data_IF_971717151813
#
_entry.id   IF_971717151813
#
_cell.length_a   1.000
_cell.length_b   1.000
_cell.length_c   1.000
_cell.angle_alpha   90.00
_cell.angle_beta   90.00
_cell.angle_gamma   90.00
#
_symmetry.space_group_name_H-M   'P 1'
#
loop_
_entity.id
_entity.type
_entity.pdbx_description
1 polymer ?
#
# COMPACT_ATOMS: atom_id res chain seq x y z
N UNK A 1 -50.36 22.74 38.90
CA UNK A 1 -49.24 22.09 40.44
C UNK A 1 -48.04 22.34 39.49
N UNK A 2 -47.06 23.33 39.58
CA UNK A 2 -46.17 24.10 40.24
C UNK A 2 -45.11 23.47 40.42
N UNK A 3 -44.05 23.62 39.08
CA UNK A 3 -42.83 24.21 38.75
C UNK A 3 -41.98 23.59 40.06
N UNK A 4 -40.59 24.30 39.85
CA UNK A 4 -39.91 25.04 39.33
C UNK A 4 -38.71 25.23 38.01
N UNK A 5 -37.73 26.41 37.63
CA UNK A 5 -36.77 26.27 37.12
C UNK A 5 -35.48 26.50 37.16
N UNK A 6 -34.63 26.03 37.15
CA UNK A 6 -33.35 26.52 37.87
C UNK A 6 -32.88 26.53 36.60
N UNK A 7 -31.85 27.40 35.92
CA UNK A 7 -31.08 28.49 36.18
C UNK A 7 -29.61 28.58 35.57
N UNK A 8 -29.53 29.50 34.49
CA UNK A 8 -28.36 30.07 33.97
C UNK A 8 -26.94 30.16 34.79
N UNK A 9 -26.07 30.24 34.26
CA UNK A 9 -24.68 30.87 34.89
C UNK A 9 -24.08 30.87 32.95
N UNK A 10 -24.17 32.27 33.50
CA UNK A 10 -23.43 33.07 32.55
C UNK A 10 -21.72 33.08 32.43
N UNK A 11 -21.20 33.30 31.36
CA UNK A 11 -20.40 34.54 31.06
C UNK A 11 -19.17 34.46 31.74
N UNK A 12 -17.93 34.61 30.68
CA UNK A 12 -17.09 35.97 30.51
C UNK A 12 -15.90 34.76 30.00
N UNK A 13 -15.72 35.44 28.78
CA UNK A 13 -14.68 36.54 28.35
C UNK A 13 -13.29 36.17 28.43
N UNK A 14 -12.80 36.45 26.84
CA UNK A 14 -11.74 37.45 26.51
C UNK A 14 -11.01 36.57 25.47
N UNK A 15 -11.20 37.03 24.38
CA UNK A 15 -10.26 37.42 23.54
C UNK A 15 -9.41 39.07 23.95
N UNK A 16 -8.47 38.82 23.44
CA UNK A 16 -7.90 39.41 22.07
C UNK A 16 -6.74 39.21 21.00
N UNK A 17 -6.66 39.30 20.43
CA UNK A 17 -6.11 40.40 19.61
C UNK A 17 -4.60 40.34 19.24
N UNK A 18 -4.40 40.27 17.39
CA UNK A 18 -3.70 41.14 16.99
C UNK A 18 -2.11 40.49 17.00
N UNK A 19 -1.46 40.46 15.53
CA UNK A 19 -0.78 41.39 15.00
C UNK A 19 0.05 40.53 13.77
N UNK A 20 -0.77 41.36 12.46
CA UNK A 20 0.07 41.42 11.17
C UNK A 20 1.34 41.26 10.56
N UNK A 21 1.26 39.94 9.88
CA UNK A 21 1.56 41.11 7.98
C UNK A 21 2.92 41.77 8.62
N UNK A 22 3.84 41.06 7.13
CA UNK A 22 4.74 41.63 6.56
C UNK A 22 5.61 40.04 5.86
N UNK A 23 5.26 40.83 4.67
CA UNK A 23 5.35 40.79 3.34
C UNK A 23 6.72 40.18 2.42
N UNK A 24 6.56 39.94 1.31
CA UNK A 24 7.34 39.42 0.17
C UNK A 24 8.66 39.82 0.46
N UNK A 25 9.47 39.05 -0.24
CA UNK A 25 10.42 39.22 -1.69
C UNK A 25 11.02 38.03 -2.42
N UNK A 26 11.00 37.93 -3.39
CA UNK A 26 11.88 37.10 -4.78
C UNK A 26 13.15 37.27 -4.27
N UNK A 27 13.96 36.23 -4.59
CA UNK A 27 14.79 36.26 -4.91
C UNK A 27 15.54 34.77 -5.83
N UNK A 28 15.60 35.10 -7.05
CA UNK A 28 16.22 33.75 -8.05
C UNK A 28 17.19 33.75 -7.78
N UNK A 29 18.26 32.62 -7.31
CA UNK A 29 19.33 31.76 -7.24
C UNK A 29 19.57 30.44 -7.62
N UNK A 30 19.34 29.87 -8.62
CA UNK A 30 20.13 28.89 -8.89
C UNK A 30 21.26 28.42 -9.33
N UNK A 31 22.04 27.95 -9.58
CA UNK A 31 22.68 26.96 -8.66
C UNK A 31 23.86 26.27 -8.63
N UNK A 32 24.56 26.33 -7.84
CA UNK A 32 25.83 25.01 -7.48
C UNK A 32 25.97 24.14 -6.85
N UNK A 33 26.54 23.01 -7.95
CA UNK A 33 26.57 21.86 -7.26
C UNK A 33 27.10 21.37 -6.39
N UNK A 34 27.48 20.33 -5.19
CA UNK A 34 28.38 20.16 -4.25
C UNK A 34 29.26 19.39 -5.34
N UNK A 35 30.47 19.64 -5.46
CA UNK A 35 31.18 18.78 -5.19
C UNK A 35 31.46 17.40 -4.57
N UNK A 36 31.50 16.24 -5.34
CA UNK A 36 32.21 15.26 -4.76
C UNK A 36 32.61 15.12 -3.67
N UNK A 37 32.77 14.79 -2.66
CA UNK A 37 33.67 14.96 -0.86
C UNK A 37 33.65 13.06 -1.24
N UNK A 38 34.32 12.77 -1.16
CA UNK A 38 35.23 11.37 -1.21
C UNK A 38 35.04 11.24 0.10
N UNK A 39 33.99 10.65 0.81
CA UNK A 39 33.78 9.44 1.59
C UNK A 39 34.43 8.56 1.36
N UNK A 40 36.32 8.94 1.86
CA UNK A 40 36.89 7.32 2.50
C UNK A 40 36.02 6.28 3.31
N UNK A 41 35.54 5.83 2.96
CA UNK A 41 34.96 4.44 3.95
C UNK A 41 36.19 4.04 4.93
N UNK A 42 36.56 4.33 6.02
CA UNK A 42 37.08 3.97 7.19
C UNK A 42 37.38 2.45 7.41
N UNK A 43 37.66 1.34 6.83
CA UNK A 43 38.11 0.71 7.45
C UNK A 43 38.38 0.51 8.85
N UNK A 44 37.72 -0.14 9.33
CA UNK A 44 37.44 -0.42 11.21
C UNK A 44 39.22 -0.50 11.90
N UNK A 45 39.63 0.43 12.31
CA UNK A 45 40.84 0.48 13.07
C UNK A 45 40.69 -0.74 13.78
N UNK A 46 41.73 -1.46 13.14
CA UNK A 46 41.91 -2.93 14.02
C UNK A 46 43.25 -2.39 15.24
N UNK A 47 42.20 -2.55 16.92
CA UNK A 47 42.95 -2.11 17.95
C UNK A 47 42.25 -1.61 18.93
N UNK A 48 40.93 -1.31 18.83
CA UNK A 48 39.86 -1.12 20.10
C UNK A 48 40.04 -1.84 21.08
N UNK A 49 40.61 -1.42 22.46
CA UNK A 49 40.60 -2.08 23.67
C UNK A 49 39.35 -2.45 24.04
N UNK A 50 39.43 -4.19 24.77
CA UNK A 50 37.71 -4.22 25.11
C UNK A 50 36.81 -3.77 25.52
N UNK A 51 35.97 -3.44 24.58
CA UNK A 51 34.75 -2.62 25.33
C UNK A 51 34.42 -2.84 26.71
N UNK A 52 34.54 -2.21 27.44
CA UNK A 52 34.51 -2.04 28.57
C UNK A 52 32.71 -1.18 28.62
N UNK A 53 31.91 -1.81 28.85
CA UNK A 53 30.73 -1.35 28.59
C UNK A 53 29.47 -2.76 28.75
N UNK A 54 28.04 -2.09 28.44
CA UNK A 54 27.21 -2.84 28.49
C UNK A 54 27.49 -3.45 27.34
N UNK A 55 26.71 -4.76 27.28
CA UNK A 55 26.46 -5.52 25.76
C UNK A 55 24.92 -5.71 25.97
N UNK A 56 24.58 -5.55 24.22
CA UNK A 56 23.18 -6.20 24.11
C UNK A 56 22.86 -7.24 22.97
N UNK A 57 22.33 -8.42 23.77
CA UNK A 57 21.71 -9.08 22.55
C UNK A 57 20.04 -8.68 22.47
N UNK A 58 20.49 -9.01 20.58
CA UNK A 58 19.59 -8.69 20.06
C UNK A 58 18.83 -9.56 19.64
N UNK A 59 17.61 -10.31 20.19
CA UNK A 59 16.93 -11.29 18.90
C UNK A 59 16.24 -10.35 17.97
N UNK A 60 16.27 -11.25 16.90
CA UNK A 60 15.55 -11.23 15.17
C UNK A 60 14.61 -11.88 15.02
N UNK A 61 13.66 -11.07 14.20
CA UNK A 61 12.86 -11.76 13.28
C UNK A 61 13.48 -12.83 11.78
N UNK A 62 12.75 -13.54 11.79
CA UNK A 62 12.92 -13.50 9.76
C UNK A 62 13.84 -12.66 9.09
N UNK A 63 13.17 -11.74 8.90
CA UNK A 63 13.52 -10.58 8.24
C UNK A 63 14.58 -9.46 8.79
N UNK A 64 15.40 -10.24 9.82
CA UNK A 64 15.85 -9.67 10.48
C UNK A 64 16.51 -8.59 10.99
N UNK A 65 14.85 -8.11 11.61
CA UNK A 65 14.61 -6.53 12.21
C UNK A 65 14.63 -7.14 13.58
N UNK A 66 14.92 -6.23 14.44
CA UNK A 66 15.21 -6.05 16.25
C UNK A 66 13.42 -6.30 16.75
N UNK A 67 13.38 -7.38 17.38
CA UNK A 67 11.84 -7.76 18.22
C UNK A 67 12.37 -7.61 19.77
N UNK A 68 13.50 -8.29 20.03
CA UNK A 68 13.80 -7.58 21.25
C UNK A 68 15.59 -7.27 21.62
N UNK A 69 15.40 -6.22 22.59
CA UNK A 69 16.82 -6.45 23.20
C UNK A 69 16.66 -6.14 24.43
N UNK A 70 18.31 -6.92 24.99
CA UNK A 70 18.68 -7.69 26.49
C UNK A 70 19.72 -6.78 26.67
N UNK A 71 20.01 -6.20 27.85
CA UNK A 71 20.83 -5.54 28.08
C UNK A 71 21.69 -6.15 28.93
N UNK A 72 23.21 -6.10 28.67
CA UNK A 72 23.86 -6.80 29.73
C UNK A 72 24.96 -6.35 30.42
N UNK A 73 25.34 -6.08 31.20
CA UNK A 73 26.26 -5.34 31.95
C UNK A 73 28.01 -5.65 31.68
N UNK A 74 27.89 -6.81 31.74
CA UNK A 74 28.92 -7.54 31.90
C UNK A 74 29.45 -8.76 31.11
N UNK A 75 30.47 -9.28 30.60
CA UNK A 75 31.15 -10.77 30.00
C UNK A 75 31.04 -11.08 31.43
N UNK A 76 31.32 -12.78 31.03
CA UNK A 76 30.87 -13.17 29.88
C UNK A 76 29.30 -13.45 30.23
N UNK A 77 28.41 -13.55 29.40
CA UNK A 77 26.70 -13.59 29.24
C UNK A 77 26.51 -15.31 28.46
N UNK A 78 25.82 -15.87 29.26
CA UNK A 78 24.94 -17.51 29.84
C UNK A 78 23.48 -16.90 28.84
N UNK A 79 23.76 -17.71 28.15
CA UNK A 79 22.24 -18.02 27.11
C UNK A 79 21.85 -19.29 26.87
N UNK A 80 20.58 -19.20 27.36
CA UNK A 80 19.90 -20.67 26.99
C UNK A 80 18.56 -20.44 27.81
N UNK A 81 17.60 -21.19 27.65
CA UNK A 81 16.33 -21.29 28.34
C UNK A 81 15.99 -21.73 29.68
N UNK A 82 17.20 -21.99 30.62
CA UNK A 82 17.06 -21.64 31.73
C UNK A 82 17.24 -20.58 32.83
N UNK A 83 16.75 -20.62 33.41
CA UNK A 83 16.55 -19.30 34.56
C UNK A 83 17.74 -18.48 35.17
N UNK A 84 18.83 -19.24 34.95
CA UNK A 84 19.89 -19.25 35.72
C UNK A 84 21.37 -18.38 34.41
N UNK A 85 20.55 -18.45 33.21
CA UNK A 85 21.32 -17.81 32.30
C UNK A 85 21.18 -15.81 32.01
N UNK A 86 21.76 -15.10 31.35
CA UNK A 86 21.67 -13.63 31.62
C UNK A 86 20.76 -13.15 30.47
N UNK A 87 20.45 -14.18 29.46
CA UNK A 87 19.22 -13.95 28.54
C UNK A 87 18.97 -15.45 28.54
N UNK A 88 17.44 -15.37 28.91
CA UNK A 88 16.62 -16.55 28.61
C UNK A 88 16.25 -16.59 27.32
N UNK A 89 16.16 -17.52 26.91
CA UNK A 89 15.45 -17.67 25.21
C UNK A 89 13.87 -18.62 25.44
N UNK A 90 13.07 -17.75 25.44
CA UNK A 90 11.68 -18.86 25.27
C UNK A 90 11.59 -19.60 23.79
N UNK A 91 12.26 -20.53 24.20
CA UNK A 91 12.62 -21.50 22.73
C UNK A 91 12.74 -23.08 23.42
N UNK A 92 12.10 -23.67 22.66
CA UNK A 92 12.06 -25.22 23.10
C UNK A 92 13.37 -25.78 22.75
N UNK A 93 13.55 -25.37 21.99
CA UNK A 93 14.91 -25.84 21.03
C UNK A 93 16.38 -25.43 21.58
N UNK A 94 16.44 -24.16 22.23
CA UNK A 94 17.37 -24.01 23.41
C UNK A 94 17.83 -25.18 24.22
N UNK A 95 19.23 -25.52 24.81
CA UNK A 95 19.47 -26.06 25.91
C UNK A 95 19.05 -25.60 27.13
N UNK A 96 19.06 -25.58 28.36
CA UNK A 96 18.84 -25.00 29.07
C UNK A 96 20.25 -24.15 29.59
N UNK A 97 21.39 -24.51 29.17
CA UNK A 97 22.36 -23.52 29.68
C UNK A 97 23.04 -24.12 28.32
N UNK A 98 22.97 -23.40 27.09
CA UNK A 98 23.01 -23.37 25.58
C UNK A 98 24.39 -22.89 24.97
N UNK A 99 24.58 -21.23 25.46
CA UNK A 99 25.97 -20.66 25.05
C UNK A 99 26.59 -20.04 26.49
N UNK A 100 27.85 -20.07 25.91
CA UNK A 100 28.49 -18.92 26.15
C UNK A 100 28.79 -17.47 25.69
N UNK A 101 28.94 -16.84 25.38
CA UNK A 101 29.77 -15.10 24.96
C UNK A 101 30.79 -14.54 25.97
N UNK A 102 31.44 -15.02 25.07
CA UNK A 102 33.13 -14.52 26.58
C UNK A 102 34.29 -14.03 25.26
N UNK A 103 35.19 -13.12 26.20
CA UNK A 103 36.35 -12.27 25.21
C UNK A 103 37.27 -13.67 25.11
N UNK A 104 37.96 -13.50 23.58
CA UNK A 104 39.25 -14.22 23.88
C UNK A 104 40.75 -13.73 24.68
N UNK A 105 41.17 -14.21 24.60
CA UNK A 105 42.87 -13.36 24.56
C UNK A 105 43.19 -12.26 23.94
N UNK A 106 42.75 -12.09 22.65
CA UNK A 106 42.86 -10.70 21.78
C UNK A 106 41.90 -10.18 21.94
N UNK A 107 40.95 -9.99 23.37
CA UNK A 107 39.92 -9.31 23.28
C UNK A 107 38.63 -9.15 21.83
N UNK A 108 38.23 -10.51 21.25
CA UNK A 108 37.83 -10.68 20.48
C UNK A 108 36.08 -11.54 21.53
N UNK A 109 34.83 -11.00 20.45
CA UNK A 109 33.99 -11.65 21.61
C UNK A 109 33.97 -12.80 20.68
N UNK A 110 33.58 -14.55 21.33
CA UNK A 110 33.22 -15.64 21.29
C UNK A 110 31.88 -15.91 22.06
N UNK A 111 31.26 -16.86 20.99
CA UNK A 111 30.46 -17.15 21.42
C UNK A 111 30.52 -18.70 21.13
N UNK A 112 30.23 -19.68 22.57
CA UNK A 112 30.95 -21.03 22.52
C UNK A 112 29.48 -21.82 23.08
N UNK A 113 29.37 -23.41 22.25
CA UNK A 113 28.37 -23.72 22.69
C UNK A 113 28.98 -24.45 23.81
N UNK A 114 27.93 -25.07 24.96
CA UNK A 114 28.25 -25.16 26.22
C UNK A 114 27.65 -26.98 26.04
N UNK A 115 27.72 -27.68 24.74
CA UNK A 115 27.17 -28.99 24.35
C UNK A 115 25.89 -29.23 24.72
N UNK A 116 25.30 -28.23 23.58
CA UNK A 116 23.99 -28.34 23.53
C UNK A 116 23.76 -29.48 22.17
N UNK A 117 22.62 -30.18 22.45
CA UNK A 117 21.79 -31.19 21.83
C UNK A 117 21.75 -30.51 20.33
N UNK A 118 21.42 -29.37 19.86
CA UNK A 118 21.21 -28.30 18.89
C UNK A 118 22.34 -27.76 18.34
N UNK A 119 23.33 -27.22 19.27
CA UNK A 119 24.06 -26.35 18.91
C UNK A 119 24.08 -24.91 18.37
N UNK A 120 25.21 -24.33 17.87
CA UNK A 120 24.99 -22.82 17.68
C UNK A 120 25.07 -23.14 16.34
N UNK A 121 24.30 -21.95 15.25
CA UNK A 121 24.25 -22.22 13.54
C UNK A 121 24.28 -20.82 13.49
N UNK A 122 25.39 -20.80 12.56
CA UNK A 122 25.89 -19.93 11.78
C UNK A 122 25.78 -20.45 10.05
N UNK A 123 25.17 -19.19 9.18
CA UNK A 123 25.11 -19.31 8.01
C UNK A 123 24.80 -21.10 7.25
N UNK A 124 24.13 -21.46 8.11
CA UNK A 124 23.84 -23.11 8.02
C UNK A 124 24.34 -23.77 8.22
N UNK A 125 25.56 -23.47 8.94
CA UNK A 125 26.62 -24.78 9.06
C UNK A 125 26.64 -24.40 11.18
N UNK A 126 26.67 -25.89 11.97
CA UNK A 126 26.72 -25.94 13.31
C UNK A 126 28.32 -25.54 13.57
N UNK A 127 28.48 -24.64 14.85
CA UNK A 127 29.84 -24.34 15.29
C UNK A 127 29.49 -24.40 16.78
N UNK A 128 31.01 -25.23 17.39
CA UNK A 128 31.02 -25.21 18.61
C UNK A 128 31.42 -23.97 19.01
N UNK A 129 32.38 -23.22 18.07
CA UNK A 129 33.07 -21.80 19.30
C UNK A 129 32.97 -21.02 17.51
N UNK A 130 32.44 -19.79 17.74
CA UNK A 130 32.57 -18.58 16.75
C UNK A 130 32.57 -17.17 17.12
N UNK A 131 33.57 -16.76 16.44
CA UNK A 131 33.64 -15.23 16.58
C UNK A 131 32.60 -14.64 16.09
N UNK A 132 32.29 -13.44 16.74
CA UNK A 132 31.33 -12.67 16.55
C UNK A 132 31.30 -11.03 16.32
N UNK A 133 31.49 -10.41 15.22
CA UNK A 133 31.53 -9.21 14.74
C UNK A 133 30.80 -7.83 15.37
N UNK A 134 29.85 -8.36 16.03
CA UNK A 134 28.89 -7.03 16.20
C UNK A 134 27.77 -7.94 15.14
N UNK A 135 27.58 -7.91 14.31
CA UNK A 135 26.94 -8.17 13.21
C UNK A 135 26.84 -9.57 12.73
N UNK A 136 27.60 -10.55 13.11
CA UNK A 136 27.19 -11.74 13.19
C UNK A 136 25.74 -12.18 13.73
N UNK A 137 25.14 -13.05 12.29
CA UNK A 137 23.81 -13.30 12.86
C UNK A 137 23.95 -14.87 13.30
N UNK A 138 23.04 -15.51 14.46
CA UNK A 138 23.39 -17.07 15.14
C UNK A 138 22.08 -16.93 15.57
N UNK A 139 21.65 -18.70 15.17
CA UNK A 139 20.61 -19.33 15.40
C UNK A 139 20.95 -20.28 16.86
N UNK A 140 20.17 -20.05 17.60
CA UNK A 140 20.05 -20.91 18.63
C UNK A 140 19.04 -21.72 19.01
N UNK A 141 19.03 -22.81 18.54
CA UNK A 141 17.40 -23.50 18.41
C UNK A 141 16.84 -23.26 17.35
N UNK A 142 15.71 -22.28 17.65
CA UNK A 142 14.78 -21.86 16.57
C UNK A 142 14.88 -19.71 17.07
N UNK A 143 15.53 -19.62 17.91
CA UNK A 143 15.53 -18.18 18.05
C UNK A 143 16.96 -17.68 17.11
N UNK A 144 16.88 -16.76 16.43
CA UNK A 144 18.36 -15.82 15.84
C UNK A 144 17.84 -14.62 16.90
N UNK A 145 19.13 -14.48 16.98
CA UNK A 145 20.02 -13.78 17.53
C UNK A 145 21.66 -12.96 17.13
N UNK A 146 21.78 -11.83 17.75
CA UNK A 146 23.69 -11.09 17.42
C UNK A 146 23.66 -10.40 18.83
N UNK A 147 24.66 -10.58 19.26
CA UNK A 147 25.67 -9.56 19.73
C UNK A 147 26.30 -8.60 19.66
N UNK A 148 26.07 -7.27 20.45
CA UNK A 148 27.03 -6.10 20.16
C UNK A 148 27.14 -5.26 21.36
N UNK A 149 28.43 -4.61 20.92
CA UNK A 149 28.75 -4.04 22.44
C UNK A 149 28.38 -2.62 22.12
N UNK A 150 28.16 -1.62 23.29
CA UNK A 150 27.27 -0.02 23.19
C UNK A 150 28.32 0.58 21.99
N UNK A 151 29.27 0.54 21.94
CA UNK A 151 30.11 1.53 20.99
C UNK A 151 29.65 0.89 19.59
N UNK A 152 29.05 -0.16 19.14
CA UNK A 152 28.51 -0.58 17.97
C UNK A 152 28.31 0.34 17.04
N UNK A 153 28.58 0.88 15.97
CA UNK A 153 28.36 2.09 14.75
C UNK A 153 26.94 1.56 14.70
N UNK A 154 25.60 2.41 14.68
CA UNK A 154 24.49 2.41 14.38
C UNK A 154 24.49 3.28 13.09
N UNK A 155 23.58 2.92 11.93
CA UNK A 155 23.15 3.82 10.72
C UNK A 155 22.59 4.69 11.46
N UNK A 156 22.88 6.00 11.03
CA UNK A 156 22.36 7.38 10.70
C UNK A 156 20.61 7.38 10.86
N UNK A 157 20.26 8.06 11.77
CA UNK A 157 18.72 8.40 11.38
C UNK A 157 18.06 8.66 9.85
N UNK A 158 16.88 8.19 9.63
CA UNK A 158 15.89 8.44 8.32
C UNK A 158 15.49 9.32 8.54
N UNK A 159 15.66 10.66 7.89
CA UNK A 159 14.60 11.64 7.90
C UNK A 159 13.34 11.38 7.80
N UNK A 160 12.44 12.09 8.88
CA UNK A 160 11.25 11.77 8.98
C UNK A 160 10.04 12.38 7.77
N UNK A 161 10.04 12.01 6.46
CA UNK A 161 9.42 12.35 5.43
C UNK A 161 7.65 11.96 5.58
N UNK A 162 7.25 11.79 6.90
CA UNK A 162 5.79 11.07 7.19
C UNK A 162 5.34 12.49 7.28
N UNK A 163 4.03 12.81 6.27
CA UNK A 163 3.07 14.01 6.31
C UNK A 163 2.15 13.82 7.83
N UNK A 164 2.57 14.35 8.68
CA UNK A 164 1.71 14.02 10.46
C UNK A 164 0.78 14.91 10.19
N UNK A 165 0.68 15.99 9.72
CA UNK A 165 -0.69 16.60 9.23
C UNK A 165 -1.76 15.89 8.40
N UNK A 166 -1.35 14.75 8.01
CA UNK A 166 -2.22 13.93 6.73
C UNK A 166 -2.61 12.44 7.93
N UNK A 167 -2.68 12.53 9.25
CA UNK A 167 -2.98 11.76 9.85
C UNK A 167 -4.29 12.15 10.40
N UNK A 168 -4.95 11.63 11.08
CA UNK A 168 -5.89 11.69 11.87
C UNK A 168 -7.74 12.44 10.84
N UNK A 169 -8.44 13.35 11.67
CA UNK A 169 -9.95 13.73 10.74
C UNK A 169 -9.92 14.24 9.32
N UNK A 170 -8.81 15.05 8.97
CA UNK A 170 -8.60 15.89 7.74
C UNK A 170 -8.65 14.86 6.61
N UNK A 171 -7.54 13.98 6.61
CA UNK A 171 -7.98 12.91 5.25
C UNK A 171 -9.28 11.73 5.57
N UNK A 172 -10.10 11.55 6.23
CA UNK A 172 -10.88 10.88 6.69
C UNK A 172 -12.34 11.90 5.93
N UNK A 173 -12.51 13.23 6.71
CA UNK A 173 -13.31 14.27 6.16
C UNK A 173 -13.24 14.27 4.77
N UNK A 174 -11.93 14.65 3.85
CA UNK A 174 -11.72 14.85 2.63
C UNK A 174 -12.22 13.52 1.87
N UNK A 175 -11.36 12.83 2.50
CA UNK A 175 -12.41 11.05 1.40
C UNK A 175 -13.67 10.51 1.61
N UNK A 176 -14.02 11.05 2.62
CA UNK A 176 -15.88 10.82 2.88
C UNK A 176 -16.24 11.95 1.82
N UNK A 177 -16.03 13.46 1.96
CA UNK A 177 -16.79 14.56 0.89
C UNK A 177 -16.13 13.79 -0.44
N UNK A 178 -15.42 13.46 -0.74
CA UNK A 178 -15.17 13.10 -2.29
C UNK A 178 -15.94 11.83 -2.55
N UNK A 179 -16.08 10.86 -1.81
CA UNK A 179 -16.71 9.37 -2.01
C UNK A 179 -18.53 10.14 -2.28
N UNK A 180 -18.94 10.86 -1.24
CA UNK A 180 -20.17 11.51 -1.12
C UNK A 180 -20.38 12.45 -2.76
N UNK A 181 -19.66 13.63 -2.88
CA UNK A 181 -19.79 14.40 -4.41
C UNK A 181 -19.63 13.64 -5.61
N UNK A 182 -18.82 12.12 -5.76
CA UNK A 182 -18.09 11.86 -6.75
C UNK A 182 -19.67 10.86 -6.51
N UNK A 183 -20.75 9.94 -5.93
CA UNK A 183 -21.78 9.30 -5.66
C UNK A 183 -22.43 10.26 -6.47
N UNK A 184 -22.95 11.15 -5.76
CA UNK A 184 -24.05 12.29 -5.91
C UNK A 184 -23.70 12.81 -7.63
N UNK A 185 -22.56 13.04 -8.11
CA UNK A 185 -22.02 13.22 -9.50
C UNK A 185 -22.39 11.98 -10.11
N UNK A 186 -22.22 10.86 -10.40
CA UNK A 186 -22.06 9.65 -11.19
C UNK A 186 -24.26 9.47 -10.33
N UNK A 187 -24.61 9.87 -9.94
CA UNK A 187 -26.22 9.60 -10.00
C UNK A 187 -26.70 10.72 -10.79
N UNK A 188 -26.55 11.94 -10.08
CA UNK A 188 -26.70 12.90 -11.52
C UNK A 188 -26.78 12.95 -12.98
N UNK A 189 -25.55 11.97 -13.05
CA UNK A 189 -25.15 11.79 -14.88
C UNK A 189 -26.09 10.77 -15.45
N UNK A 190 -26.15 9.97 -14.37
CA UNK A 190 -27.18 8.85 -14.97
C UNK A 190 -28.50 8.82 -14.60
N UNK A 191 -28.54 9.87 -14.26
CA UNK A 191 -30.69 10.27 -13.74
C UNK A 191 -30.85 10.85 -14.88
N UNK A 192 -32.43 9.66 -15.76
CA UNK A 192 -32.96 9.94 -16.80
C UNK A 192 -34.47 9.67 -16.38
N UNK A 193 -34.62 10.17 -14.81
CA UNK A 193 -35.96 10.41 -14.51
C UNK A 193 -36.23 11.61 -13.90
N UNK A 194 -37.95 11.54 -13.64
CA UNK A 194 -38.03 12.87 -12.53
C UNK A 194 -36.73 12.74 -11.43
N UNK A 195 -36.30 13.91 -11.19
CA UNK A 195 -35.48 14.47 -9.80
C UNK A 195 -36.53 14.04 -8.73
N UNK A 196 -35.97 12.66 -7.83
CA UNK A 196 -36.49 12.59 -6.77
C UNK A 196 -35.28 12.60 -5.89
N UNK A 197 -35.34 13.11 -4.21
CA UNK A 197 -34.25 13.28 -3.67
C UNK A 197 -33.83 12.09 -2.51
N UNK A 198 -34.98 11.05 -2.62
CA UNK A 198 -34.37 9.80 -1.86
C UNK A 198 -33.61 9.08 -2.57
N UNK A 199 -33.34 9.18 -4.13
CA UNK A 199 -32.57 8.15 -5.06
C UNK A 199 -30.89 9.12 -4.86
N UNK A 200 -30.98 9.80 -3.89
CA UNK A 200 -29.76 10.93 -3.86
C UNK A 200 -29.44 10.12 -2.61
N UNK A 201 -30.31 10.57 -1.48
CA UNK A 201 -29.68 9.76 -0.51
C UNK A 201 -29.65 8.18 -0.63
N UNK A 202 -30.42 7.78 -1.40
CA UNK A 202 -29.62 6.11 -1.59
C UNK A 202 -28.36 6.08 -1.98
N UNK A 203 -27.80 7.25 -2.84
CA UNK A 203 -26.56 6.80 -3.70
C UNK A 203 -25.47 7.26 -2.76
N UNK A 204 -25.73 8.35 -1.92
CA UNK A 204 -24.98 8.76 -0.47
C UNK A 204 -24.70 7.54 0.36
N UNK A 205 -25.79 7.19 1.00
CA UNK A 205 -25.82 5.87 1.89
C UNK A 205 -24.94 4.57 1.31
N UNK A 206 -25.16 4.58 0.19
CA UNK A 206 -24.55 3.25 -0.23
C UNK A 206 -22.92 3.40 -0.34
N UNK A 207 -23.08 5.00 -1.72
CA UNK A 207 -21.28 5.25 -1.57
C UNK A 207 -20.71 5.13 -0.36
N UNK A 208 -21.24 6.01 0.78
CA UNK A 208 -20.36 5.91 2.22
C UNK A 208 -20.24 4.93 2.71
N UNK A 209 -21.17 3.80 3.04
CA UNK A 209 -21.35 2.63 3.43
C UNK A 209 -20.15 1.68 3.01
N UNK A 210 -19.99 1.78 1.71
CA UNK A 210 -19.03 0.76 0.92
C UNK A 210 -17.87 1.77 1.31
N UNK A 211 -17.35 2.98 1.32
CA UNK A 211 -16.09 3.37 1.65
C UNK A 211 -15.92 3.28 2.80
N UNK A 212 -17.23 3.40 3.85
CA UNK A 212 -16.44 2.72 5.19
C UNK A 212 -16.23 1.46 5.55
N UNK A 213 -17.06 0.25 4.97
CA UNK A 213 -16.59 -0.65 4.68
C UNK A 213 -15.62 -1.66 4.25
N UNK A 214 -15.02 -0.88 3.21
CA UNK A 214 -13.87 -1.20 2.60
C UNK A 214 -12.40 -0.19 3.04
N UNK A 215 -12.89 0.98 3.63
CA UNK A 215 -11.56 1.12 4.01
C UNK A 215 -11.60 0.86 5.45
N UNK A 216 -12.68 0.16 6.22
CA UNK A 216 -12.58 -0.30 7.53
C UNK A 216 -12.05 -1.55 7.66
N UNK A 217 -11.99 -2.03 6.99
CA UNK A 217 -11.49 -3.82 6.43
C UNK A 217 -9.81 -3.55 6.58
N UNK A 218 -9.39 -2.35 5.28
CA UNK A 218 -8.05 -2.04 5.27
C UNK A 218 -7.54 -1.20 6.63
N UNK A 219 -8.38 -0.63 7.55
CA UNK A 219 -7.96 -0.09 8.92
C UNK A 219 -7.62 -1.09 10.02
N UNK A 220 -8.28 -2.25 9.63
CA UNK A 220 -8.61 -3.19 10.84
C UNK A 220 -6.96 -4.22 10.14
N UNK A 221 -7.04 -4.06 8.94
CA UNK A 221 -6.14 -4.93 8.78
C UNK A 221 -4.48 -4.22 9.24
N UNK A 222 -4.73 -2.83 8.74
CA UNK A 222 -3.41 -1.92 9.47
C UNK A 222 -2.80 -2.30 11.08
N UNK A 223 -4.21 -2.02 11.87
CA UNK A 223 -4.06 -2.38 13.39
C UNK A 223 -3.51 -3.79 13.49
N UNK A 224 -3.74 -5.02 12.92
CA UNK A 224 -3.50 -5.92 12.98
C UNK A 224 -1.67 -6.07 12.73
N UNK A 225 -1.28 -5.54 11.70
CA UNK A 225 0.10 -5.83 11.14
C UNK A 225 0.98 -4.31 11.62
N UNK A 226 0.16 -3.16 12.16
CA UNK A 226 0.50 -1.78 12.07
C UNK A 226 0.07 -1.90 13.37
N UNK A 227 0.68 -0.33 14.29
CA UNK A 227 0.43 0.08 15.19
C UNK A 227 -0.78 0.76 15.20
N UNK A 228 -1.47 1.64 13.84
CA UNK A 228 -2.67 2.74 14.11
C UNK A 228 -3.64 2.41 12.78
N UNK A 229 -5.00 2.12 13.20
CA UNK A 229 -5.44 1.97 12.39
C UNK A 229 -5.72 2.45 10.78
N UNK A 230 -5.33 4.27 10.97
CA UNK A 230 -5.25 5.04 10.12
C UNK A 230 -6.55 5.08 8.80
N UNK A 231 -7.70 4.94 9.20
CA UNK A 231 -9.03 5.08 8.66
C UNK A 231 -9.07 6.01 7.80
N UNK A 232 -8.88 7.24 8.29
CA UNK A 232 -9.00 8.24 7.76
C UNK A 232 -7.90 8.54 6.11
N UNK A 233 -6.58 7.63 6.37
CA UNK A 233 -5.85 7.72 5.22
C UNK A 233 -6.79 6.54 3.76
N UNK A 234 -7.30 5.67 4.49
CA UNK A 234 -7.94 4.46 3.55
C UNK A 234 -9.11 5.10 3.10
N UNK A 235 -9.89 6.28 3.61
CA UNK A 235 -11.04 6.44 2.99
C UNK A 235 -10.89 7.31 2.07
N UNK A 236 -9.55 8.31 2.48
CA UNK A 236 -9.01 9.40 1.39
C UNK A 236 -8.69 8.37 0.13
N UNK A 237 -7.77 7.46 0.25
CA UNK A 237 -7.05 6.47 -1.04
C UNK A 237 -8.69 5.76 -1.55
N UNK A 238 -9.57 5.57 -0.97
CA UNK A 238 -11.05 4.58 -1.81
C UNK A 238 -11.61 5.76 -2.57
N UNK A 239 -11.72 7.02 -2.02
CA UNK A 239 -12.67 8.17 -2.37
C UNK A 239 -11.71 8.83 -3.78
N UNK A 240 -10.16 8.77 -3.92
CA UNK A 240 -9.57 9.04 -5.07
C UNK A 240 -9.51 8.28 -6.33
N UNK A 241 -9.68 7.02 -5.40
CA UNK A 241 -9.76 5.75 -6.19
C UNK A 241 -11.43 5.57 -6.97
N UNK A 242 -12.05 5.81 -6.54
CA UNK A 242 -14.01 5.61 -6.59
C UNK A 242 -13.78 7.36 -7.64
N UNK A 243 -13.20 8.11 -7.69
CA UNK A 243 -13.49 9.53 -8.26
C UNK A 243 -12.58 9.61 -9.55
N UNK A 244 -11.48 8.52 -9.43
CA UNK A 244 -10.84 8.15 -10.77
C UNK A 244 -11.49 7.59 -11.89
N UNK A 245 -11.56 6.08 -11.39
CA UNK A 245 -12.55 5.40 -11.87
C UNK A 245 -13.65 6.36 -12.33
N UNK A 246 -14.86 6.34 -11.68
CA UNK A 246 -15.34 7.36 -12.53
C UNK A 246 -15.32 8.27 -13.59
N UNK A 247 -14.24 9.09 -13.36
CA UNK A 247 -13.78 10.02 -14.48
C UNK A 247 -12.85 9.18 -15.54
N UNK A 248 -12.58 8.09 -15.43
CA UNK A 248 -11.67 7.36 -16.57
C UNK A 248 -12.78 6.59 -17.47
N UNK A 249 -14.14 6.16 -16.52
CA UNK A 249 -15.08 5.91 -17.29
C UNK A 249 -16.05 6.71 -18.09
N UNK A 250 -16.20 8.26 -17.24
CA UNK A 250 -17.05 9.21 -18.23
C UNK A 250 -15.91 9.95 -19.18
N UNK A 251 -14.98 9.56 -18.77
CA UNK A 251 -13.57 9.89 -20.13
C UNK A 251 -14.19 9.21 -21.10
N UNK A 252 -13.58 7.88 -21.17
CA UNK A 252 -13.87 6.85 -22.17
C UNK A 252 -15.07 6.81 -22.66
N UNK A 253 -16.16 6.85 -22.20
CA UNK A 253 -17.57 7.35 -22.86
C UNK A 253 -17.27 8.82 -23.54
N UNK A 254 -16.77 9.60 -23.13
CA UNK A 254 -16.77 11.15 -23.62
C UNK A 254 -15.63 11.20 -25.25
N UNK A 255 -14.61 10.38 -25.15
CA UNK A 255 -13.71 10.76 -26.41
C UNK A 255 -14.41 9.20 -27.38
N UNK A 256 -15.13 7.67 -27.09
CA UNK A 256 -15.92 7.66 -27.85
C UNK A 256 -17.13 7.63 -28.38
N UNK A 257 -17.75 8.54 -27.84
CA UNK A 257 -18.73 9.00 -28.61
C UNK A 257 -18.38 10.78 -29.62
N UNK A 258 -17.70 11.32 -29.23
CA UNK A 258 -17.14 12.30 -29.52
C UNK A 258 -16.67 12.32 -30.55
N UNK A 259 -15.44 11.29 -30.67
CA UNK A 259 -14.86 11.63 -31.61
C UNK A 259 -14.52 9.91 -32.26
N UNK A 260 -15.75 9.44 -32.20
CA UNK A 260 -15.90 8.11 -32.63
C UNK A 260 -14.84 6.95 -32.73
N UNK A 261 -13.92 7.16 -31.39
CA UNK A 261 -12.90 6.00 -30.88
C UNK A 261 -13.67 5.13 -30.34
N UNK A 262 -13.85 3.70 -30.62
CA UNK A 262 -14.85 2.73 -29.62
C UNK A 262 -13.66 2.20 -29.18
N UNK A 263 -12.80 2.29 -29.38
CA UNK A 263 -11.24 1.65 -28.18
C UNK A 263 -10.74 2.28 -27.23
N UNK A 264 -11.55 2.94 -26.80
CA UNK A 264 -11.80 3.61 -25.39
C UNK A 264 -12.50 2.69 -24.55
N UNK A 265 -13.84 2.42 -25.07
CA UNK A 265 -14.78 1.93 -24.62
C UNK A 265 -15.07 0.59 -24.36
N UNK A 266 -14.20 -0.31 -25.84
CA UNK A 266 -13.99 -1.57 -25.36
C UNK A 266 -12.88 -2.33 -24.72
N UNK A 267 -12.45 -1.04 -24.15
CA UNK A 267 -11.27 -1.61 -23.37
C UNK A 267 -10.85 -0.83 -21.73
N UNK A 268 -12.17 -0.31 -21.40
CA UNK A 268 -12.25 0.40 -20.41
C UNK A 268 -12.28 -0.37 -18.71
N UNK A 269 -12.72 -1.64 -19.33
CA UNK A 269 -12.30 -2.47 -17.96
C UNK A 269 -11.38 -2.64 -17.93
N UNK A 270 -9.96 -2.68 -18.79
CA UNK A 270 -8.51 -3.30 -18.17
C UNK A 270 -8.54 -1.80 -17.72
N UNK A 271 -8.36 -0.15 -18.60
CA UNK A 271 -8.13 1.00 -17.27
C UNK A 271 -8.65 0.91 -16.19
N UNK A 272 -9.89 0.22 -15.34
CA UNK A 272 -10.61 -0.12 -14.34
C UNK A 272 -10.14 -1.03 -13.73
N UNK A 273 -9.73 -2.51 -14.45
CA UNK A 273 -8.45 -2.92 -13.32
C UNK A 273 -7.29 -2.34 -13.56
N UNK A 274 -6.38 -1.77 -13.76
CA UNK A 274 -5.35 -1.03 -13.83
C UNK A 274 -5.21 0.32 -12.41
N UNK A 275 -6.85 0.54 -12.58
CA UNK A 275 -7.15 1.51 -11.27
C UNK A 275 -7.28 0.89 -10.15
N UNK A 276 -7.84 0.29 -10.37
CA UNK A 276 -7.87 -0.56 -9.21
C UNK A 276 -6.90 -1.18 -8.41
N UNK A 277 -5.98 -2.17 -8.98
CA UNK A 277 -4.82 -2.44 -8.52
C UNK A 277 -4.03 -1.31 -8.20
N UNK A 278 -3.94 -0.25 -8.73
CA UNK A 278 -3.50 1.29 -8.23
C UNK A 278 -4.16 1.28 -6.64
N UNK A 279 -5.22 1.35 -6.56
CA UNK A 279 -5.88 1.88 -5.28
C UNK A 279 -5.47 0.74 -4.30
N UNK A 280 -5.23 -0.43 -4.83
CA UNK A 280 -5.20 -1.97 -3.24
C UNK A 280 -3.42 -1.07 -3.65
N UNK A 281 -2.83 -0.99 -4.22
CA UNK A 281 -1.00 -0.50 -4.07
C UNK A 281 -0.99 0.72 -3.05
N UNK A 282 -1.69 1.41 -3.13
CA UNK A 282 -1.56 2.75 -1.84
C UNK A 282 -1.99 2.51 -0.91
N UNK A 283 -3.17 1.28 -0.73
CA UNK A 283 -3.78 1.05 0.53
C UNK A 283 -2.66 -0.09 1.22
N UNK A 284 -1.87 -0.59 0.51
CA UNK A 284 -0.64 -1.69 0.96
C UNK A 284 0.74 -0.74 1.45
N UNK A 285 0.44 0.12 0.57
CA UNK A 285 1.57 1.26 0.84
C UNK A 285 1.43 1.70 2.13
N UNK A 286 0.48 2.03 2.51
CA UNK A 286 -0.27 3.07 3.98
C UNK A 286 -0.15 1.89 5.26
N UNK A 287 -0.13 0.41 5.39
CA UNK A 287 0.26 -0.47 6.11
C UNK A 287 1.70 -0.40 6.01
N UNK A 288 2.56 -0.61 5.21
CA UNK A 288 4.17 -1.04 5.55
C UNK A 288 5.05 0.00 4.25
N UNK A 289 5.03 0.99 4.30
CA UNK A 289 5.87 1.70 3.81
C UNK A 289 7.31 1.59 2.68
N UNK A 290 7.59 0.44 3.94
CA UNK A 290 9.05 0.01 3.60
C UNK A 290 8.80 -1.08 2.35
N UNK A 291 7.60 -1.52 1.95
CA UNK A 291 7.82 -3.00 0.58
C UNK A 291 7.47 -2.06 -0.52
N UNK A 292 7.82 -1.21 -0.50
CA UNK A 292 6.87 -0.48 -2.21
C UNK A 292 7.21 -1.30 -3.37
N UNK A 293 8.43 -1.63 -3.62
CA UNK A 293 8.80 -2.54 -4.82
C UNK A 293 8.35 -3.76 -4.71
N UNK A 294 7.53 -4.52 -3.63
CA UNK A 294 7.35 -5.67 -3.46
C UNK A 294 5.36 -5.89 -4.36
N UNK A 295 5.13 -4.50 -3.50
CA UNK A 295 4.05 -4.30 -3.71
C UNK A 295 3.12 -4.01 -5.38
N UNK A 296 4.39 -2.90 -5.70
CA UNK A 296 4.27 -3.45 -7.44
C UNK A 296 4.06 -4.37 -7.90
N UNK A 297 4.97 -5.30 -7.79
CA UNK A 297 4.91 -6.75 -8.38
C UNK A 297 3.41 -6.98 -8.19
N UNK A 298 3.05 -7.02 -6.92
CA UNK A 298 1.60 -7.78 -6.73
C UNK A 298 0.67 -7.17 -7.52
N UNK A 299 0.62 -6.04 -7.66
CA UNK A 299 -0.32 -5.39 -7.45
C UNK A 299 -0.47 -5.38 -9.34
N UNK A 300 0.62 -5.38 -9.77
CA UNK A 300 0.97 -5.84 -11.36
C UNK A 300 0.53 -7.27 -12.41
N UNK A 301 0.67 -8.07 -10.91
CA UNK A 301 0.46 -9.59 -11.44
C UNK A 301 -1.05 -9.49 -11.16
N UNK A 302 -2.13 -8.73 -10.21
CA UNK A 302 -3.18 -8.92 -10.02
C UNK A 302 -4.05 -8.13 -11.11
N UNK A 303 -3.38 -6.98 -11.82
CA UNK A 303 -3.55 -6.37 -12.72
C UNK A 303 -3.81 -6.90 -14.10
N UNK A 304 -2.49 -8.19 -14.61
CA UNK A 304 -2.68 -8.88 -15.48
C UNK A 304 -3.41 -9.96 -15.03
N UNK A 305 -3.40 -10.58 -13.81
CA UNK A 305 -4.78 -11.65 -14.08
C UNK A 305 -5.92 -10.89 -14.16
N UNK A 306 -6.49 -10.13 -13.36
CA UNK A 306 -7.50 -9.21 -13.45
C UNK A 306 -7.71 -9.02 -15.35
N UNK A 307 -6.90 -8.43 -15.98
CA UNK A 307 -6.82 -8.23 -17.85
C UNK A 307 -7.25 -9.40 -18.03
N UNK A 308 -6.81 -10.34 -17.70
CA UNK A 308 -6.62 -11.90 -18.56
C UNK A 308 -7.91 -12.91 -18.26
N UNK A 309 -8.64 -12.38 -17.18
CA UNK A 309 -9.95 -12.73 -16.59
C UNK A 309 -10.93 -12.31 -17.54
N UNK A 310 -10.64 -10.75 -17.73
CA UNK A 310 -11.70 -10.16 -18.66
C UNK A 310 -11.63 -10.57 -19.89
N UNK A 311 -10.69 -11.28 -20.31
CA UNK A 311 -10.49 -11.05 -21.79
C UNK A 311 -10.89 -12.69 -21.96
N UNK A 312 -10.61 -13.66 -21.11
CA UNK A 312 -11.75 -15.29 -21.44
C UNK A 312 -13.53 -14.66 -21.04
N UNK A 313 -13.44 -13.99 -19.84
CA UNK A 313 -15.03 -13.72 -19.71
C UNK A 313 -15.70 -13.44 -21.18
N UNK A 314 -15.35 -12.30 -21.79
CA UNK A 314 -15.24 -11.42 -22.69
C UNK A 314 -15.31 -12.44 -24.14
N UNK A 315 -14.70 -13.53 -24.07
CA UNK A 315 -14.95 -14.47 -25.48
C UNK A 315 -15.52 -15.53 -24.64
N UNK A 316 -15.75 -16.00 -23.72
CA UNK A 316 -16.68 -17.03 -23.93
C UNK A 316 -18.61 -16.39 -23.67
N UNK A 317 -18.31 -15.02 -23.56
CA UNK A 317 -19.97 -14.68 -23.45
C UNK A 317 -20.13 -14.24 -24.94
N UNK A 318 -18.77 -13.61 -25.47
CA UNK A 318 -19.76 -12.81 -27.04
C UNK A 318 -18.39 -13.10 -28.20
N UNK A 319 -17.42 -14.25 -27.75
CA UNK A 319 -16.72 -14.85 -28.74
C UNK A 319 -15.29 -13.29 -29.08
N UNK A 320 -15.46 -12.44 -28.61
CA UNK A 320 -14.60 -11.55 -28.73
C UNK A 320 -13.74 -11.32 -27.69
N UNK A 321 -12.27 -10.67 -27.59
CA UNK A 321 -11.42 -9.95 -27.05
C UNK A 321 -12.01 -8.62 -26.50
N UNK A 322 -12.76 -8.18 -26.85
CA UNK A 322 -13.05 -6.83 -26.56
C UNK A 322 -14.40 -6.54 -25.78
N UNK A 323 -14.63 -5.64 -24.55
CA UNK A 323 -15.64 -5.49 -24.15
C UNK A 323 -17.36 -4.92 -25.06
N UNK A 324 -18.02 -5.63 -24.89
CA UNK A 324 -19.45 -4.87 -25.53
C UNK A 324 -19.69 -3.27 -25.27
N UNK A 325 -20.30 -2.87 -26.28
CA UNK A 325 -19.96 -1.42 -26.18
C UNK A 325 -21.16 -1.07 -25.57
N UNK A 326 -21.01 -0.46 -24.35
CA UNK A 326 -21.89 0.36 -23.09
C UNK A 326 -21.87 1.58 -22.78
N UNK A 327 -22.62 2.64 -23.27
CA UNK A 327 -22.95 4.28 -22.70
C UNK A 327 -23.78 4.32 -21.01
N UNK A 328 -23.44 4.49 -20.28
CA UNK A 328 -24.02 4.61 -19.30
C UNK A 328 -24.50 6.23 -19.10
N UNK A 329 -23.93 7.16 -19.86
CA UNK A 329 -24.09 8.42 -20.13
C UNK A 329 -25.24 8.87 -21.39
N UNK A 330 -26.09 9.59 -21.47
CA UNK A 330 -26.29 10.08 -22.43
C UNK A 330 -25.96 11.47 -22.76
N UNK A 331 -25.23 11.08 -23.82
CA UNK A 331 -24.05 12.92 -24.21
C UNK A 331 -24.96 13.47 -25.55
N UNK A 332 -24.67 14.72 -25.26
CA UNK A 332 -25.93 15.33 -26.12
C UNK A 332 -25.02 15.30 -27.74
N UNK A 333 -25.59 15.19 -28.80
CA UNK A 333 -25.45 15.78 -29.84
C UNK A 333 -24.65 16.44 -30.40
N UNK A 334 -24.32 17.71 -29.55
CA UNK A 334 -23.34 19.05 -29.79
C UNK A 334 -22.28 18.75 -29.15
N UNK A 335 -21.91 17.76 -28.14
CA UNK A 335 -20.44 17.18 -27.98
C UNK A 335 -19.70 16.06 -29.10
N UNK A 336 -20.35 16.11 -30.15
CA UNK A 336 -19.84 15.24 -31.57
C UNK A 336 -19.22 15.87 -32.19
N UNK A 337 -18.16 15.47 -32.83
CA UNK A 337 -16.85 16.09 -33.36
C UNK A 337 -16.96 15.56 -34.82
N UNK A 338 -16.79 14.38 -34.60
CA UNK A 338 -17.01 12.83 -35.97
C UNK A 338 -17.92 13.69 -36.84
N UNK A 339 -17.58 13.45 -38.33
CA UNK A 339 -18.09 13.74 -39.26
C UNK A 339 -19.53 13.10 -39.31
N UNK A 340 -20.79 13.55 -39.17
CA UNK A 340 -22.34 12.76 -39.60
C UNK A 340 -22.30 12.18 -41.06
N UNK A 341 -22.77 10.89 -40.73
CA UNK A 341 -23.25 9.64 -42.05
C UNK A 341 -24.45 10.45 -42.17
N UNK A 342 -24.76 10.58 -43.84
CA UNK A 342 -25.50 10.76 -44.02
C UNK A 342 -26.63 9.48 -44.26
N UNK A 343 -28.31 9.81 -44.17
CA UNK A 343 -28.69 7.98 -44.38
C UNK A 343 -28.69 7.49 -45.38
N UNK A 344 -28.28 8.20 -46.57
CA UNK A 344 -27.84 7.10 -47.39
C UNK A 344 -26.68 6.25 -47.33
N UNK A 345 -26.02 7.14 -47.05
CA UNK A 345 -24.38 6.04 -46.22
C UNK A 345 -25.10 5.09 -45.34
N UNK A 346 -25.70 5.37 -44.26
CA UNK A 346 -26.23 4.05 -43.05
C UNK A 346 -26.84 2.92 -43.56
N UNK A 347 -28.18 3.62 -44.79
CA UNK A 347 -28.59 2.60 -45.43
C UNK A 347 -27.83 1.44 -46.18
N UNK A 348 -26.95 2.46 -47.05
CA UNK A 348 -25.55 0.81 -47.16
C UNK A 348 -24.98 0.33 -46.50
N UNK A 349 -24.44 0.76 -45.28
CA UNK A 349 -24.03 -0.04 -44.07
C UNK A 349 -24.90 -1.45 -43.70
N UNK A 350 -26.20 -0.76 -43.87
CA UNK A 350 -27.47 -1.84 -43.50
C UNK A 350 -27.51 -3.15 -44.23
N UNK A 351 -27.42 -2.75 -45.59
CA UNK A 351 -27.60 -3.25 -45.96
C UNK A 351 -26.50 -4.40 -46.87
N UNK A 352 -25.08 -3.87 -46.30
CA UNK A 352 -24.08 -4.73 -46.37
C UNK A 352 -24.07 -5.88 -45.27
N UNK A 353 -24.87 -4.99 -43.86
CA UNK A 353 -24.82 -6.32 -43.01
C UNK A 353 -25.71 -7.42 -43.34
N UNK A 354 -26.46 -6.77 -43.80
CA UNK A 354 -27.68 -8.29 -44.30
C UNK A 354 -26.98 -9.70 -45.18
N UNK A 355 -26.65 -8.64 -46.00
CA UNK A 355 -25.72 -9.51 -47.09
C UNK A 355 -24.55 -10.72 -45.87
N UNK A 356 -24.08 -9.90 -45.32
CA UNK A 356 -23.05 -10.69 -44.15
C UNK A 356 -23.74 -12.01 -43.29
N UNK A 357 -25.36 -11.43 -42.96
CA UNK A 357 -26.07 -12.43 -42.65
C UNK A 357 -26.65 -13.43 -43.16
N UNK A 358 -26.87 -13.27 -44.41
CA UNK A 358 -27.35 -14.06 -45.39
C UNK A 358 -26.08 -15.01 -45.99
N UNK A 359 -25.22 -14.65 -45.55
CA UNK A 359 -24.02 -15.73 -45.75
C UNK A 359 -24.09 -16.57 -44.94
N UNK A 360 -23.64 -15.89 -43.42
CA UNK A 360 -23.80 -16.45 -42.33
C UNK A 360 -24.88 -17.76 -41.80
N UNK A 361 -26.54 -17.47 -42.56
CA UNK A 361 -27.25 -18.71 -42.34
C UNK A 361 -27.12 -19.54 -43.08
N UNK A 362 -26.66 -19.61 -44.67
CA UNK A 362 -26.29 -20.41 -45.42
C UNK A 362 -24.97 -21.30 -45.31
N UNK A 363 -24.64 -21.22 -44.17
CA UNK A 363 -23.56 -22.30 -43.46
C UNK A 363 -23.86 -22.95 -42.87
N UNK A 364 -23.64 -23.98 -42.30
CA UNK A 364 -24.20 -25.27 -41.93
C UNK A 364 -23.43 -24.79 -40.90
N UNK A 365 -23.86 -25.52 -39.53
CA UNK A 365 -23.26 -25.93 -38.27
C UNK A 365 -22.01 -26.65 -38.24
N UNK A 366 -21.00 -26.47 -38.16
CA UNK A 366 -19.68 -27.51 -38.51
C UNK A 366 -18.76 -27.60 -39.59
N UNK A 367 -19.28 -26.15 -40.32
CA UNK A 367 -18.24 -26.04 -41.55
C UNK A 367 -17.09 -25.32 -41.09
N UNK A 368 -16.85 -24.76 -39.65
CA UNK A 368 -15.32 -23.92 -39.28
C UNK A 368 -14.59 -24.77 -38.34
N UNK A 369 -14.97 -26.10 -38.32
CA UNK A 369 -14.35 -26.99 -37.67
C UNK A 369 -13.09 -27.54 -38.22
N UNK A 370 -13.05 -27.53 -39.44
CA UNK A 370 -12.28 -28.04 -40.85
C UNK A 370 -10.99 -27.26 -41.52
N UNK A 371 -11.42 -25.62 -40.71
CA UNK A 371 -10.16 -24.82 -41.70
C UNK A 371 -9.41 -24.25 -40.50
N UNK A 372 -9.20 -24.67 -39.25
CA UNK A 372 -8.05 -23.79 -38.62
C UNK A 372 -7.13 -25.47 -38.10
#
# INVERSE_FOLDING_TARGET
MNGPPIAAVAAADAAPADAAAADAAAADAAPGGPAAADAAAGAPAAGAAPAAGPWFVEILTRAGEVLQRHRVDALPIRLGRGYGNDVILDDDYAAAAHALAELDADGRLLLRDLGSRNGIHHRGRRHALLALDGDTVVRIGHTTLRIRAAGFPVAPELPDRTLHRWEGALPGAAGTLLVGATALFARWLSDIQYFELVRYFEALAWGIGAALLWSGAWAFANRLFGRHARLGRHLFVFGCGLLALTLCALLASLLGYALSLEGFTHYASHAATLLLAGVIYFHLCTIRPGHRLRYRWICAAMALLGSGLILVANVQRSGRFSDELYMWVLLPPAVRVSPDHGIDQFMREVDGMQEGLDRGRGRKPGEDEIEN
#
